data_IF_705730463440
#
_entry.id   IF_705730463440
#
_cell.length_a   1.000
_cell.length_b   1.000
_cell.length_c   1.000
_cell.angle_alpha   90.00
_cell.angle_beta   90.00
_cell.angle_gamma   90.00
#
_symmetry.space_group_name_H-M   'P 1'
#
loop_
_entity.id
_entity.type
_entity.pdbx_description
1 polymer ?
#
# COMPACT_ATOMS: atom_id res chain seq x y z
N UNK A 1 -49.58 11.49 38.58
CA UNK A 1 -48.40 10.62 39.19
C UNK A 1 -47.46 10.03 38.18
N UNK A 2 -48.16 8.94 37.71
CA UNK A 2 -47.88 8.18 36.96
C UNK A 2 -47.66 7.91 35.34
N UNK A 3 -48.86 8.73 34.54
CA UNK A 3 -48.30 9.68 33.72
C UNK A 3 -47.16 11.09 33.60
N UNK A 4 -47.02 11.23 34.73
CA UNK A 4 -45.95 12.50 34.37
C UNK A 4 -44.30 12.01 34.55
N UNK A 5 -44.58 10.96 35.30
CA UNK A 5 -43.03 10.25 35.78
C UNK A 5 -42.85 9.23 34.40
N UNK A 6 -43.84 8.78 33.52
CA UNK A 6 -43.42 7.88 32.55
C UNK A 6 -42.86 8.96 31.34
N UNK A 7 -43.31 10.29 31.23
CA UNK A 7 -43.08 11.05 30.57
C UNK A 7 -41.79 12.10 30.59
N UNK A 8 -41.32 11.66 31.81
CA UNK A 8 -39.78 11.99 32.52
C UNK A 8 -38.95 10.95 31.59
N UNK A 9 -39.33 10.22 32.04
CA UNK A 9 -38.24 8.95 31.99
C UNK A 9 -38.32 8.80 30.43
N UNK A 10 -39.25 8.81 29.66
CA UNK A 10 -39.16 8.72 28.10
C UNK A 10 -38.21 10.06 27.53
N UNK A 11 -38.80 11.14 28.02
CA UNK A 11 -37.81 12.04 27.74
C UNK A 11 -36.48 11.87 27.83
N UNK A 12 -35.66 11.52 29.40
CA UNK A 12 -34.77 11.49 29.59
C UNK A 12 -33.94 10.27 28.69
N UNK A 13 -34.63 9.23 28.32
CA UNK A 13 -34.38 8.18 27.74
C UNK A 13 -34.13 8.52 26.40
N UNK A 14 -34.79 9.51 25.23
CA UNK A 14 -34.86 9.69 24.63
C UNK A 14 -33.93 11.14 24.32
N UNK A 15 -33.26 11.91 25.45
CA UNK A 15 -31.61 12.59 25.18
C UNK A 15 -30.61 11.85 25.97
N UNK A 16 -30.59 10.55 26.10
CA UNK A 16 -29.64 9.79 26.65
C UNK A 16 -29.36 8.62 25.44
N UNK A 17 -30.04 8.60 24.44
CA UNK A 17 -30.32 8.12 22.90
C UNK A 17 -29.90 9.22 22.03
N UNK A 18 -29.90 10.43 21.93
CA UNK A 18 -29.53 11.49 21.22
C UNK A 18 -28.18 11.68 21.67
N UNK A 19 -27.69 11.63 22.57
CA UNK A 19 -26.76 12.70 23.67
C UNK A 19 -25.25 11.96 23.17
N UNK A 20 -25.09 10.96 22.65
CA UNK A 20 -23.78 9.95 22.59
C UNK A 20 -23.29 10.34 21.29
N UNK A 21 -24.24 10.64 19.99
CA UNK A 21 -23.67 10.41 18.82
C UNK A 21 -23.68 12.38 18.27
N UNK A 22 -24.70 12.89 18.92
CA UNK A 22 -24.97 14.32 18.27
C UNK A 22 -23.80 15.39 18.92
N UNK A 23 -22.95 15.05 20.23
CA UNK A 23 -22.25 15.71 21.10
C UNK A 23 -20.71 15.18 20.60
N UNK A 24 -20.21 14.08 20.43
CA UNK A 24 -18.87 14.00 19.61
C UNK A 24 -18.44 14.88 18.40
N UNK A 25 -17.37 15.01 18.25
CA UNK A 25 -17.20 16.24 17.03
C UNK A 25 -16.80 15.02 15.80
N UNK A 26 -17.38 15.29 14.89
CA UNK A 26 -17.42 14.87 13.44
C UNK A 26 -15.37 14.31 13.40
N UNK A 27 -15.42 13.07 13.35
CA UNK A 27 -13.75 12.82 13.39
C UNK A 27 -13.13 13.69 12.46
N UNK A 28 -11.83 14.17 12.31
CA UNK A 28 -10.96 14.18 11.54
C UNK A 28 -10.95 13.99 10.11
N UNK A 29 -11.03 14.42 8.88
CA UNK A 29 -10.66 13.73 7.76
C UNK A 29 -9.03 12.83 7.94
N UNK A 30 -9.14 11.53 7.28
CA UNK A 30 -7.71 10.84 7.87
C UNK A 30 -7.16 11.52 6.61
N UNK A 31 -5.69 11.48 7.00
CA UNK A 31 -4.47 11.91 5.86
C UNK A 31 -3.97 10.26 5.25
N UNK A 32 -3.41 10.37 4.40
CA UNK A 32 -3.00 9.39 4.10
C UNK A 32 -1.48 9.37 3.59
N UNK A 33 -0.31 8.73 4.02
CA UNK A 33 0.83 9.08 3.88
C UNK A 33 1.19 7.28 3.09
N UNK A 34 2.26 7.74 1.77
CA UNK A 34 2.60 6.73 1.11
C UNK A 34 3.73 6.43 1.18
N UNK A 35 4.48 5.58 1.75
CA UNK A 35 5.90 5.58 1.21
C UNK A 35 6.31 4.26 0.53
N UNK A 36 6.75 4.87 -0.86
CA UNK A 36 6.66 3.82 -1.53
C UNK A 36 8.28 3.56 -1.97
N UNK A 37 8.50 2.31 -2.51
CA UNK A 37 10.04 2.00 -2.32
C UNK A 37 10.42 1.17 -3.57
N UNK A 38 10.97 1.49 -4.44
CA UNK A 38 11.30 1.04 -5.63
C UNK A 38 12.45 0.84 -6.25
N UNK A 39 12.86 -0.34 -6.67
CA UNK A 39 14.21 -0.77 -7.03
C UNK A 39 14.40 -1.55 -8.26
N UNK A 40 15.58 -0.35 -9.40
CA UNK A 40 15.37 -1.48 -10.84
C UNK A 40 16.65 -2.69 -10.96
N UNK A 41 17.32 -1.98 -9.73
CA UNK A 41 18.53 -2.87 -9.62
C UNK A 41 19.91 -2.94 -10.70
N UNK A 42 19.73 -1.81 -11.42
CA UNK A 42 20.51 -1.76 -12.88
C UNK A 42 22.47 -1.29 -12.24
N UNK A 43 21.89 -0.56 -10.72
CA UNK A 43 23.63 -0.29 -10.14
C UNK A 43 24.13 -1.49 -9.74
N UNK A 44 23.53 -3.02 -10.14
CA UNK A 44 24.02 -4.24 -9.76
C UNK A 44 24.35 -4.73 -11.27
N UNK A 45 25.28 -6.08 -11.04
CA UNK A 45 25.81 -6.89 -12.43
C UNK A 45 24.75 -7.53 -12.96
N UNK A 46 23.77 -7.96 -12.52
CA UNK A 46 22.71 -8.76 -12.60
C UNK A 46 21.17 -8.63 -11.79
N UNK A 47 19.97 -9.24 -12.32
CA UNK A 47 18.98 -8.74 -11.44
C UNK A 47 17.94 -7.57 -11.58
N UNK A 48 18.66 -7.04 -12.95
CA UNK A 48 17.94 -5.88 -13.34
C UNK A 48 15.93 -5.80 -13.48
N UNK A 49 15.57 -4.73 -12.84
CA UNK A 49 13.92 -5.03 -13.08
C UNK A 49 13.61 -3.23 -13.98
N UNK A 50 12.64 -3.84 -14.77
CA UNK A 50 12.80 -1.99 -15.43
C UNK A 50 11.47 -1.67 -15.62
N UNK A 51 10.29 -2.06 -14.56
CA UNK A 51 9.36 -1.64 -14.41
C UNK A 51 8.97 -0.89 -12.93
N UNK A 52 9.59 -1.48 -11.74
CA UNK A 52 9.20 -0.79 -10.34
C UNK A 52 9.29 0.65 -10.48
N UNK A 53 10.35 1.44 -10.70
CA UNK A 53 10.53 2.54 -10.79
C UNK A 53 9.27 3.75 -11.00
N UNK A 54 8.75 3.40 -12.59
CA UNK A 54 7.61 3.67 -13.02
C UNK A 54 6.33 2.96 -11.92
N UNK A 55 6.31 1.85 -12.04
CA UNK A 55 5.33 1.30 -10.87
C UNK A 55 5.35 2.44 -9.44
N UNK A 56 6.36 2.56 -8.90
CA UNK A 56 6.34 3.43 -7.68
C UNK A 56 6.07 4.82 -7.94
N UNK A 57 5.95 5.58 -9.06
CA UNK A 57 6.10 6.64 -9.00
C UNK A 57 4.16 6.89 -9.69
N UNK A 58 4.29 6.02 -10.22
CA UNK A 58 2.72 5.80 -10.99
C UNK A 58 1.61 5.71 -9.85
N UNK A 59 2.02 4.88 -9.58
CA UNK A 59 1.19 4.81 -8.10
C UNK A 59 1.24 5.63 -6.75
N UNK A 60 2.40 6.20 -6.94
CA UNK A 60 2.38 7.41 -5.97
C UNK A 60 1.41 8.75 -6.33
N UNK A 61 1.35 9.02 -7.75
CA UNK A 61 0.84 9.66 -8.28
C UNK A 61 -0.75 9.62 -8.56
N UNK A 62 -1.20 8.04 -8.88
CA UNK A 62 -2.49 7.76 -9.08
C UNK A 62 -3.15 7.88 -7.34
N UNK A 63 -2.29 7.95 -6.36
CA UNK A 63 -3.19 7.78 -5.11
C UNK A 63 -3.21 9.18 -4.54
N UNK A 64 -2.01 10.44 -5.07
CA UNK A 64 -2.04 11.54 -4.54
C UNK A 64 -3.62 12.09 -5.31
N UNK A 65 -3.50 12.04 -6.68
CA UNK A 65 -4.65 12.51 -7.62
C UNK A 65 -6.39 12.30 -7.23
N UNK A 66 -6.21 10.87 -7.01
CA UNK A 66 -7.21 10.25 -6.73
C UNK A 66 -7.57 10.94 -5.01
N UNK A 67 -6.78 10.83 -4.06
CA UNK A 67 -6.85 11.51 -3.10
C UNK A 67 -7.56 12.84 -2.66
N UNK A 68 -6.72 13.56 -3.45
CA UNK A 68 -7.07 15.25 -4.00
C UNK A 68 -8.56 15.45 -4.19
N UNK A 69 -8.88 14.44 -4.94
CA UNK A 69 -10.10 14.79 -6.53
C UNK A 69 -11.58 14.49 -5.10
N UNK A 70 -10.74 13.54 -4.11
CA UNK A 70 -11.81 13.04 -3.10
C UNK A 70 -11.94 13.69 -1.82
N UNK A 71 -11.35 14.80 -1.86
CA UNK A 71 -10.71 15.53 -0.66
C UNK A 71 -10.20 14.91 0.25
N UNK A 72 -9.77 14.10 0.38
CA UNK A 72 -8.28 13.66 1.10
C UNK A 72 -6.84 14.18 0.95
N UNK A 73 -6.61 14.46 1.74
CA UNK A 73 -4.76 14.52 1.51
C UNK A 73 -3.88 13.42 1.75
N UNK A 74 -3.09 13.54 0.48
CA UNK A 74 -1.70 12.20 0.63
C UNK A 74 -0.45 13.04 0.49
N UNK A 75 0.08 12.57 1.43
CA UNK A 75 1.67 12.86 2.04
C UNK A 75 2.56 12.18 1.13
N UNK A 76 3.46 12.15 -0.03
CA UNK A 76 4.35 11.11 -0.67
C UNK A 76 5.50 10.75 -0.21
N UNK A 77 6.12 9.75 0.42
CA UNK A 77 7.50 9.67 0.33
C UNK A 77 8.03 8.72 -0.78
N UNK A 78 9.20 8.57 -1.73
CA UNK A 78 9.66 8.13 -2.92
C UNK A 78 11.08 7.19 -2.05
N UNK A 79 11.11 6.23 -1.96
CA UNK A 79 12.34 5.96 -1.99
C UNK A 79 12.97 4.67 -3.06
N UNK A 80 13.99 5.50 -3.86
CA UNK A 80 13.90 4.99 -5.17
C UNK A 80 15.60 4.50 -5.26
N UNK A 81 16.35 3.28 -5.81
CA UNK A 81 17.09 2.89 -6.26
C UNK A 81 17.12 2.98 -8.16
N UNK A 82 17.50 4.06 -8.60
CA UNK A 82 16.88 4.11 -10.23
C UNK A 82 18.67 4.54 -10.83
N UNK A 83 18.74 3.99 -11.96
CA UNK A 83 19.97 3.60 -12.89
C UNK A 83 21.32 2.84 -12.29
N UNK A 84 22.59 2.95 -12.80
CA UNK A 84 23.92 2.41 -12.91
C UNK A 84 24.40 3.39 -11.72
N UNK A 85 23.97 4.25 -11.25
CA UNK A 85 25.56 5.20 -10.29
C UNK A 85 23.65 5.99 -9.09
N UNK A 86 23.33 5.33 -8.61
CA UNK A 86 22.17 5.71 -7.43
C UNK A 86 23.59 6.40 -6.61
N UNK A 87 22.91 7.33 -5.90
CA UNK A 87 23.54 8.27 -4.33
C UNK A 87 23.15 6.88 -3.22
N UNK A 88 24.11 5.67 -3.32
CA UNK A 88 23.70 4.70 -1.95
C UNK A 88 24.11 5.88 -0.77
N UNK A 89 24.85 6.93 -0.18
CA UNK A 89 24.73 7.73 0.64
C UNK A 89 23.19 8.30 0.75
N UNK A 90 22.53 8.96 -0.14
CA UNK A 90 21.33 9.60 -0.16
C UNK A 90 20.22 9.06 1.03
N UNK A 91 19.64 9.51 2.42
CA UNK A 91 18.48 9.65 3.25
C UNK A 91 17.53 8.66 2.41
N UNK A 92 17.55 9.05 1.17
CA UNK A 92 15.88 7.76 0.32
C UNK A 92 16.99 6.89 -0.37
N UNK A 93 17.79 6.56 -0.02
CA UNK A 93 18.36 5.26 -0.74
C UNK A 93 17.61 4.21 0.12
N UNK A 94 16.95 3.05 -0.70
CA UNK A 94 16.18 2.16 -0.17
C UNK A 94 17.07 0.87 0.74
N UNK A 95 17.70 0.91 1.59
CA UNK A 95 18.84 0.20 2.10
C UNK A 95 18.05 -0.33 3.59
N UNK A 96 17.99 -1.66 4.12
CA UNK A 96 16.79 -1.81 4.88
C UNK A 96 17.00 -0.93 6.27
N UNK A 97 18.03 -0.74 6.63
CA UNK A 97 18.25 0.15 7.57
C UNK A 97 17.49 1.63 7.61
N UNK A 98 17.79 2.05 6.03
CA UNK A 98 17.15 3.59 5.71
C UNK A 98 15.39 3.62 5.38
N UNK A 99 15.14 1.90 4.99
CA UNK A 99 13.65 2.04 5.32
C UNK A 99 13.06 1.84 6.70
N UNK A 100 13.76 1.20 7.23
CA UNK A 100 13.22 1.43 8.81
C UNK A 100 12.92 2.83 9.63
N UNK A 101 14.13 3.67 9.44
CA UNK A 101 14.39 4.86 9.67
C UNK A 101 13.33 6.01 9.03
N UNK A 102 12.80 5.54 8.22
CA UNK A 102 12.02 6.39 6.77
C UNK A 102 10.55 5.88 7.49
N UNK A 103 10.43 4.34 8.06
CA UNK A 103 8.65 3.93 8.68
C UNK A 103 8.32 5.12 9.93
N UNK A 104 9.89 4.58 10.99
CA UNK A 104 9.78 5.51 11.84
C UNK A 104 9.25 7.18 11.71
N UNK A 105 10.16 7.82 11.36
CA UNK A 105 10.32 9.28 10.59
C UNK A 105 8.78 9.80 10.41
N UNK A 106 8.00 8.62 9.49
CA UNK A 106 6.85 8.71 9.15
C UNK A 106 5.55 8.41 10.36
N UNK A 107 6.06 7.47 11.34
CA UNK A 107 5.53 7.40 12.09
C UNK A 107 4.88 8.02 13.75
N UNK A 108 5.96 9.19 13.37
CA UNK A 108 6.31 10.03 14.33
C UNK A 108 5.06 11.10 14.38
N UNK A 109 4.76 11.37 12.93
CA UNK A 109 3.25 12.27 12.21
C UNK A 109 1.82 11.64 11.83
N UNK A 110 1.59 10.42 12.42
CA UNK A 110 0.70 9.45 12.02
C UNK A 110 0.04 9.63 13.25
N UNK A 111 -1.96 9.78 13.10
CA UNK A 111 -2.40 9.67 14.05
C UNK A 111 -3.12 8.23 13.97
N UNK A 112 -3.49 7.80 14.55
CA UNK A 112 -4.69 6.61 14.68
C UNK A 112 -5.82 6.70 13.86
N UNK A 113 -6.08 8.01 12.93
CA UNK A 113 -7.34 8.41 12.69
C UNK A 113 -6.51 8.21 10.85
N UNK A 114 -5.37 8.09 10.62
CA UNK A 114 -4.31 8.38 9.35
C UNK A 114 -4.60 6.98 8.85
N UNK A 115 -3.96 6.81 7.32
CA UNK A 115 -3.70 6.01 6.83
C UNK A 115 -2.45 5.48 6.53
N UNK A 116 -1.50 4.65 6.76
CA UNK A 116 -0.22 4.49 6.16
C UNK A 116 -0.01 3.35 4.98
N UNK A 117 0.09 3.70 4.15
CA UNK A 117 0.37 2.91 3.21
C UNK A 117 2.10 2.47 2.56
N UNK A 118 2.62 0.94 2.91
CA UNK A 118 3.92 0.80 2.54
C UNK A 118 3.79 0.07 1.10
N UNK A 119 4.26 0.36 -0.02
CA UNK A 119 4.46 0.00 -1.41
C UNK A 119 6.11 -0.52 -1.69
N UNK A 120 6.04 -1.61 -2.12
CA UNK A 120 7.44 -2.36 -2.27
C UNK A 120 7.32 -2.61 -3.87
N UNK A 121 8.05 -2.47 -4.88
CA UNK A 121 8.40 -3.03 -5.87
C UNK A 121 9.68 -3.44 -6.35
N UNK A 122 10.02 -4.68 -6.29
CA UNK A 122 11.77 -5.04 -6.54
C UNK A 122 11.57 -6.62 -6.41
N UNK A 123 12.33 -7.26 -6.21
CA UNK A 123 12.50 -8.72 -6.05
C UNK A 123 12.28 -9.00 -4.36
N UNK A 124 11.78 -10.39 -4.51
CA UNK A 124 11.28 -10.92 -3.55
C UNK A 124 12.62 -12.06 -3.26
N UNK A 125 12.90 -12.20 -1.98
CA UNK A 125 13.91 -13.42 -1.50
C UNK A 125 13.62 -14.87 -2.40
N UNK A 126 14.51 -15.14 -2.94
CA UNK A 126 14.59 -17.12 -3.07
C UNK A 126 15.93 -17.63 -2.92
N UNK A 127 16.81 -17.01 -1.91
CA UNK A 127 18.11 -17.37 -1.77
C UNK A 127 18.05 -18.28 -0.34
N UNK A 128 18.63 -19.67 -0.67
CA UNK A 128 19.30 -20.65 -0.19
C UNK A 128 18.04 -21.85 -0.05
N UNK A 129 16.99 -21.94 -0.94
CA UNK A 129 16.15 -23.49 -1.10
C UNK A 129 14.54 -22.88 -0.34
N UNK A 130 14.02 -22.03 0.12
CA UNK A 130 12.86 -21.55 0.68
C UNK A 130 12.89 -19.90 -0.19
N UNK A 131 11.32 -20.39 -0.61
CA UNK A 131 10.75 -19.25 -1.06
C UNK A 131 10.03 -18.43 0.24
N UNK A 132 11.16 -17.40 0.55
CA UNK A 132 10.82 -16.65 2.06
C UNK A 132 10.14 -15.40 1.31
N UNK A 133 10.38 -14.81 0.68
CA UNK A 133 9.31 -13.79 0.03
C UNK A 133 9.66 -12.80 0.96
N UNK A 134 10.43 -12.45 1.39
CA UNK A 134 11.57 -11.25 2.07
C UNK A 134 12.10 -10.61 0.92
N UNK A 135 12.45 -9.15 1.28
CA UNK A 135 12.60 -8.03 0.39
C UNK A 135 13.81 -7.92 -0.06
N UNK A 136 14.37 -7.79 -1.38
CA UNK A 136 15.60 -7.45 -1.39
C UNK A 136 15.93 -6.35 -1.67
N UNK A 137 16.61 -5.24 -1.20
CA UNK A 137 16.41 -4.19 -0.71
C UNK A 137 17.69 -3.76 -2.11
N UNK A 138 18.08 -2.04 -1.26
CA UNK A 138 19.23 -1.45 -2.05
C UNK A 138 20.70 -2.22 -1.77
N UNK A 139 21.36 -2.48 -3.07
CA UNK A 139 22.77 -3.25 -3.53
C UNK A 139 23.31 -1.71 -2.48
N UNK A 140 24.79 -2.63 -1.63
CA UNK A 140 25.64 -0.85 -0.99
C UNK A 140 26.53 -0.49 -1.56
N UNK A 141 26.92 -1.01 -2.90
CA UNK A 141 27.87 -0.51 -3.85
C UNK A 141 27.62 -0.84 -5.06
N UNK A 142 27.85 0.36 -5.80
CA UNK A 142 27.61 0.40 -7.78
C UNK A 142 28.62 -0.90 -7.97
N UNK A 143 28.36 -1.43 -9.18
CA UNK A 143 28.83 -2.78 -9.59
C UNK A 143 28.66 -4.41 -8.56
N UNK A 144 28.20 -4.08 -7.56
CA UNK A 144 28.47 -5.37 -6.67
C UNK A 144 27.38 -6.21 -7.49
N UNK A 145 27.55 -7.54 -6.88
CA UNK A 145 26.24 -8.40 -7.83
C UNK A 145 25.22 -8.57 -6.61
N UNK A 146 23.37 -8.50 -7.14
CA UNK A 146 22.10 -8.71 -6.69
C UNK A 146 22.19 -9.23 -5.45
N UNK A 147 22.93 -10.61 -4.99
CA UNK A 147 23.23 -11.24 -3.85
C UNK A 147 24.18 -10.73 -3.41
N UNK A 148 24.36 -9.54 -3.18
CA UNK A 148 24.84 -8.75 -2.30
C UNK A 148 24.28 -8.13 -1.49
N UNK A 149 23.02 -7.49 -2.33
CA UNK A 149 22.16 -6.58 -1.46
C UNK A 149 21.37 -7.77 -0.16
N UNK A 150 21.07 -6.14 0.47
CA UNK A 150 20.41 -6.32 2.39
C UNK A 150 19.00 -7.06 1.73
N UNK A 151 18.69 -8.11 2.72
CA UNK A 151 17.85 -8.57 2.90
C UNK A 151 16.87 -8.21 4.02
N UNK A 152 15.40 -7.24 3.80
CA UNK A 152 14.67 -6.68 4.73
C UNK A 152 13.65 -7.70 4.89
N UNK A 153 13.65 -8.30 6.35
CA UNK A 153 13.03 -9.61 6.45
C UNK A 153 11.04 -9.05 6.49
N UNK A 154 10.15 -9.75 6.08
CA UNK A 154 9.03 -9.49 6.54
C UNK A 154 8.68 -9.20 8.44
N UNK A 155 9.24 -9.82 8.67
CA UNK A 155 9.40 -9.65 10.33
C UNK A 155 9.91 -8.68 10.75
N UNK A 156 10.79 -8.19 10.25
CA UNK A 156 11.42 -6.85 10.56
C UNK A 156 10.38 -5.85 10.05
N UNK A 157 9.89 -6.02 8.98
CA UNK A 157 8.93 -4.92 8.49
C UNK A 157 7.29 -4.90 9.17
N UNK A 158 6.97 -6.15 10.09
CA UNK A 158 5.92 -6.52 10.51
C UNK A 158 5.88 -5.50 12.19
N UNK A 159 7.40 -5.50 12.59
CA UNK A 159 8.05 -5.36 13.82
C UNK A 159 8.07 -3.88 13.94
N UNK A 160 8.64 -2.97 13.01
CA UNK A 160 8.92 -1.63 12.62
C UNK A 160 7.05 -0.96 12.65
N UNK A 161 6.50 -1.69 11.82
CA UNK A 161 4.90 -1.08 11.36
C UNK A 161 4.43 -1.83 12.64
N UNK A 162 4.64 -2.35 14.07
CA UNK A 162 3.78 -2.01 14.97
C UNK A 162 3.98 -0.78 15.94
N UNK A 163 4.85 -0.10 15.73
CA UNK A 163 5.01 1.66 16.27
C UNK A 163 3.97 2.84 15.62
N UNK A 164 3.66 2.37 14.12
CA UNK A 164 3.03 3.25 13.50
C UNK A 164 1.49 2.63 13.95
N UNK A 165 0.74 3.69 14.53
CA UNK A 165 -0.58 3.83 15.50
C UNK A 165 -1.60 3.75 13.86
N UNK A 166 -1.67 4.56 13.47
CA UNK A 166 -2.15 4.48 12.02
C UNK A 166 -2.90 3.12 10.79
N UNK A 167 -4.14 3.27 10.74
CA UNK A 167 -4.29 1.92 9.41
C UNK A 167 -3.04 1.86 8.80
N UNK A 168 -2.95 0.74 8.79
CA UNK A 168 -1.47 0.36 7.67
C UNK A 168 -1.97 -0.50 6.47
N UNK A 169 -2.05 -0.40 5.42
CA UNK A 169 -1.59 -1.38 4.13
C UNK A 169 -0.47 -1.34 3.29
N UNK A 170 -0.13 -2.50 3.36
CA UNK A 170 1.26 -3.32 2.52
C UNK A 170 0.88 -3.78 1.31
N UNK A 171 1.70 -3.27 0.36
CA UNK A 171 1.23 -3.25 -0.93
C UNK A 171 2.61 -4.02 -1.09
N UNK A 172 2.69 -5.48 -1.39
CA UNK A 172 3.68 -6.00 -2.41
C UNK A 172 4.10 -6.88 -3.52
N UNK A 173 4.73 -5.86 -4.22
CA UNK A 173 4.94 -6.26 -5.84
C UNK A 173 5.73 -6.86 -6.17
N UNK A 174 6.17 -8.05 -5.57
CA UNK A 174 6.94 -8.89 -5.53
C UNK A 174 7.25 -10.41 -4.73
N UNK A 175 8.21 -11.25 -5.69
CA UNK A 175 7.78 -12.60 -6.01
C UNK A 175 7.66 -13.28 -4.30
N UNK A 176 6.65 -14.44 -4.29
CA UNK A 176 6.13 -14.73 -3.10
C UNK A 176 5.79 -14.36 -1.84
N UNK A 177 5.62 -12.86 -2.66
CA UNK A 177 5.10 -11.87 -1.43
C UNK A 177 3.84 -12.44 -0.46
N UNK A 178 3.02 -13.34 -0.86
CA UNK A 178 2.09 -13.73 0.00
C UNK A 178 2.54 -15.09 1.25
N UNK A 179 3.72 -15.19 1.11
CA UNK A 179 4.64 -16.70 2.19
C UNK A 179 4.30 -16.26 3.40
N UNK A 180 4.27 -14.97 3.88
CA UNK A 180 4.12 -14.23 5.47
C UNK A 180 2.70 -14.29 5.43
N UNK A 181 1.55 -14.99 4.93
CA UNK A 181 -0.10 -14.53 5.08
C UNK A 181 -0.61 -15.56 4.69
N UNK A 182 -1.68 -15.98 5.75
CA UNK A 182 -2.65 -16.97 5.70
C UNK A 182 -3.43 -16.29 4.25
N UNK A 183 -3.76 -16.73 3.76
CA UNK A 183 -4.27 -16.17 2.64
C UNK A 183 -6.06 -16.25 2.20
N UNK A 184 -6.50 -15.66 2.10
CA UNK A 184 -8.07 -14.90 2.08
C UNK A 184 -8.51 -15.77 0.88
N UNK A 185 -9.99 -15.97 0.95
CA UNK A 185 -10.87 -16.36 1.72
C UNK A 185 -10.29 -17.78 3.04
N UNK A 186 -10.73 -18.02 4.07
CA UNK A 186 -10.10 -19.15 4.99
C UNK A 186 -10.99 -19.70 4.80
N UNK A 187 -9.60 -21.06 5.11
CA UNK A 187 -10.45 -22.27 5.01
C UNK A 187 -10.85 -22.90 6.41
N UNK A 188 -11.50 -23.73 6.16
CA UNK A 188 -12.24 -24.23 7.66
C UNK A 188 -11.03 -24.27 8.64
N UNK A 189 -10.37 -25.09 8.28
CA UNK A 189 -8.52 -25.31 9.49
C UNK A 189 -8.09 -24.12 9.68
N UNK A 190 -8.04 -22.82 9.02
CA UNK A 190 -7.75 -21.87 9.13
C UNK A 190 -8.46 -21.04 9.89
N UNK A 191 -9.91 -21.37 9.96
CA UNK A 191 -10.69 -20.62 10.85
C UNK A 191 -10.59 -21.02 12.03
N UNK A 192 -10.29 -22.23 12.33
CA UNK A 192 -9.88 -23.21 13.84
C UNK A 192 -9.07 -22.61 14.27
N UNK A 193 -7.48 -22.29 13.70
CA UNK A 193 -6.25 -22.35 14.17
C UNK A 193 -6.35 -20.35 14.75
N UNK A 194 -6.22 -20.21 15.59
CA UNK A 194 -6.22 -18.75 16.30
C UNK A 194 -5.28 -18.08 15.72
N UNK A 195 -5.86 -16.95 14.73
CA UNK A 195 -5.21 -16.22 13.87
C UNK A 195 -4.67 -14.91 14.53
N UNK A 196 -3.39 -14.90 14.12
CA UNK A 196 -2.67 -13.59 14.58
C UNK A 196 -3.18 -12.10 13.92
N UNK A 197 -4.59 -12.23 13.88
CA UNK A 197 -5.02 -10.80 13.03
C UNK A 197 -4.98 -9.73 14.00
N UNK A 198 -4.28 -8.87 13.26
CA UNK A 198 -4.13 -7.13 13.64
C UNK A 198 -5.15 -6.38 12.88
N UNK A 199 -6.31 -5.47 13.41
CA UNK A 199 -7.51 -5.72 12.89
C UNK A 199 -7.30 -4.34 12.06
N UNK A 200 -6.04 -3.31 12.41
CA UNK A 200 -5.56 -2.23 11.92
C UNK A 200 -4.69 -2.24 10.35
N UNK A 201 -4.09 -3.80 9.97
CA UNK A 201 -3.13 -4.26 9.54
C UNK A 201 -3.81 -4.86 7.82
N UNK A 202 -3.70 -4.47 6.86
CA UNK A 202 -4.14 -5.00 5.46
C UNK A 202 -3.04 -4.86 4.39
N UNK A 203 -3.26 -5.96 3.52
CA UNK A 203 -2.19 -6.45 2.56
C UNK A 203 -2.72 -6.82 1.46
N UNK A 204 -2.18 -6.21 -0.01
CA UNK A 204 -2.25 -6.33 -1.19
C UNK A 204 -0.99 -7.33 -1.39
N UNK A 205 -0.86 -8.77 -1.91
CA UNK A 205 0.19 -9.15 -2.12
C UNK A 205 0.08 -9.79 -3.55
N UNK A 206 1.20 -9.54 -4.60
CA UNK A 206 1.21 -9.11 -6.22
C UNK A 206 1.27 -11.24 -6.60
N UNK A 207 1.37 -11.61 -5.66
CA UNK A 207 1.57 -13.63 -6.09
C UNK A 207 1.52 -14.28 -4.63
N UNK A 208 0.91 -15.20 -4.93
CA UNK A 208 0.38 -16.66 -3.91
C UNK A 208 2.18 -17.38 -3.01
N UNK A 209 1.94 -17.47 -2.05
CA UNK A 209 3.34 -17.84 -1.24
C UNK A 209 4.26 -18.60 -1.91
N UNK A 210 3.42 -19.81 -2.64
CA UNK A 210 4.79 -20.38 -3.73
C UNK A 210 4.61 -19.91 -5.11
N UNK A 211 4.09 -18.72 -5.30
CA UNK A 211 4.15 -18.46 -6.95
C UNK A 211 5.25 -16.85 -7.03
N UNK A 212 5.75 -16.79 -8.58
CA UNK A 212 6.62 -15.45 -8.76
C UNK A 212 5.66 -14.84 -9.15
N UNK A 213 5.76 -13.34 -8.84
CA UNK A 213 5.53 -11.78 -9.38
C UNK A 213 6.14 -11.63 -11.04
N UNK A 214 5.18 -11.21 -11.91
CA UNK A 214 5.74 -10.66 -12.97
C UNK A 214 5.85 -9.19 -14.10
N UNK A 215 7.11 -8.55 -14.64
CA UNK A 215 6.34 -7.64 -15.40
C UNK A 215 6.03 -8.30 -16.79
N UNK A 216 5.48 -7.49 -17.11
CA UNK A 216 5.37 -7.27 -18.53
C UNK A 216 5.09 -5.97 -19.42
N UNK A 217 5.42 -5.74 -20.60
CA UNK A 217 5.53 -5.02 -21.53
C UNK A 217 4.08 -4.85 -21.40
N UNK A 218 3.29 -3.46 -21.42
CA UNK A 218 2.27 -2.57 -21.69
C UNK A 218 2.19 -1.49 -22.93
N UNK A 219 2.05 -2.00 -23.85
CA UNK A 219 2.25 -0.68 -24.78
C UNK A 219 3.53 -0.49 -24.99
N UNK A 220 4.01 0.75 -24.37
CA UNK A 220 5.65 1.56 -24.05
C UNK A 220 6.37 1.26 -22.84
N UNK A 221 5.40 0.67 -22.06
CA UNK A 221 6.07 0.99 -20.64
C UNK A 221 6.05 -0.71 -20.06
N UNK A 222 6.60 -0.94 -18.98
CA UNK A 222 6.77 -2.10 -18.38
C UNK A 222 6.25 -2.16 -17.04
N UNK A 223 5.54 -2.71 -16.42
CA UNK A 223 5.11 -2.93 -15.24
C UNK A 223 5.29 -4.01 -14.62
N UNK A 224 4.90 -4.08 -13.16
CA UNK A 224 4.44 -5.30 -12.50
C UNK A 224 3.51 -5.50 -13.03
N UNK A 225 2.58 -6.65 -13.09
CA UNK A 225 1.36 -7.03 -13.87
C UNK A 225 0.04 -6.57 -12.28
N UNK A 226 0.38 -6.52 -11.12
CA UNK A 226 -0.23 -6.20 -9.83
C UNK A 226 -0.43 -5.11 -10.04
N UNK A 227 0.71 -4.60 -10.14
CA UNK A 227 0.75 -2.89 -9.98
C UNK A 227 -0.21 -2.06 -11.12
N UNK A 228 0.41 -2.66 -12.38
CA UNK A 228 -0.30 -2.20 -13.77
C UNK A 228 -2.20 -2.57 -13.09
N UNK A 229 -2.86 -3.37 -12.49
CA UNK A 229 -4.09 -3.47 -12.52
C UNK A 229 -4.51 -2.74 -11.18
N UNK A 230 -3.62 -2.24 -10.50
CA UNK A 230 -4.08 -1.58 -9.47
C UNK A 230 -4.07 0.06 -9.65
N UNK A 231 -3.33 0.48 -10.23
CA UNK A 231 -3.39 1.58 -11.10
C UNK A 231 -4.59 1.52 -12.27
N UNK A 232 -4.81 0.91 -13.12
CA UNK A 232 -5.94 0.77 -14.21
C UNK A 232 -7.30 0.80 -12.93
N UNK A 233 -7.18 0.05 -11.28
CA UNK A 233 -8.60 0.31 -10.78
C UNK A 233 -8.82 1.32 -9.78
N UNK A 234 -7.29 2.45 -10.11
CA UNK A 234 -7.66 3.54 -9.18
C UNK A 234 -8.18 4.46 -10.95
N UNK A 235 -7.95 3.77 -11.49
CA UNK A 235 -8.52 4.85 -12.75
C UNK A 235 -7.62 6.07 -13.69
N UNK A 236 -6.27 4.90 -13.11
CA UNK A 236 -5.08 5.47 -14.07
C UNK A 236 -5.23 5.58 -15.79
N UNK A 237 -4.66 6.53 -15.97
CA UNK A 237 -4.27 6.88 -17.74
C UNK A 237 -2.94 7.08 -17.73
N UNK A 238 -2.57 5.75 -18.83
CA UNK A 238 -1.40 6.01 -19.08
C UNK A 238 -0.71 7.02 -19.97
N UNK A 239 -1.62 7.71 -20.64
CA UNK A 239 -1.39 8.40 -21.52
C UNK A 239 -1.05 10.16 -20.83
N UNK A 240 0.22 10.45 -21.53
CA UNK A 240 0.62 11.89 -21.30
C UNK A 240 1.22 11.91 -20.04
N UNK A 241 1.65 13.14 -19.17
CA UNK A 241 2.66 13.30 -18.26
C UNK A 241 1.83 14.08 -17.11
N UNK A 242 2.23 13.54 -15.33
CA UNK A 242 2.17 14.28 -14.32
C UNK A 242 3.25 14.63 -13.95
N UNK A 243 2.94 15.19 -12.55
CA UNK A 243 3.74 15.65 -12.04
C UNK A 243 3.60 15.60 -10.44
N UNK A 244 4.47 14.67 -9.70
CA UNK A 244 4.27 14.77 -7.98
C UNK A 244 5.56 15.40 -7.21
N UNK A 245 5.20 15.95 -6.15
CA UNK A 245 6.20 16.35 -5.54
C UNK A 245 5.87 15.37 -3.98
N UNK A 246 7.17 14.60 -3.80
CA UNK A 246 7.34 14.17 -2.41
C UNK A 246 7.28 14.74 -1.28
N UNK A 247 6.78 14.84 0.01
CA UNK A 247 7.29 15.27 1.32
C UNK A 247 8.51 15.72 1.75
N UNK A 248 9.56 15.62 0.96
CA UNK A 248 10.96 16.09 1.15
C UNK A 248 10.60 17.32 -0.32
N UNK A 249 9.63 17.68 -0.73
CA UNK A 249 9.82 18.83 -1.62
C UNK A 249 10.76 18.27 -3.17
N UNK A 250 11.03 16.72 -3.20
CA UNK A 250 11.45 16.50 -4.08
C UNK A 250 10.30 16.38 -5.34
N UNK A 251 10.43 16.97 -6.87
CA UNK A 251 9.54 16.89 -7.93
C UNK A 251 10.03 16.11 -8.98
N UNK A 252 9.40 14.94 -9.19
CA UNK A 252 9.02 13.83 -10.43
C UNK A 252 8.16 14.12 -11.32
N UNK A 253 8.60 13.15 -12.58
CA UNK A 253 7.53 13.44 -13.82
C UNK A 253 7.19 12.20 -13.94
N UNK A 254 6.06 11.59 -13.89
CA UNK A 254 5.39 10.79 -13.99
C UNK A 254 4.66 10.34 -15.17
N UNK A 255 4.55 9.18 -16.02
CA UNK A 255 4.08 8.54 -17.24
C UNK A 255 2.87 9.04 -16.73
N UNK A 256 1.31 8.97 -17.61
CA UNK A 256 0.22 9.06 -16.83
C UNK A 256 -0.46 10.10 -16.51
N UNK A 257 -1.80 10.34 -16.21
CA UNK A 257 -2.58 10.35 -15.09
C UNK A 257 -4.09 10.23 -14.70
N UNK A 258 -4.71 10.46 -13.40
CA UNK A 258 -6.13 10.52 -13.52
C UNK A 258 -6.63 11.51 -14.00
N UNK A 259 -7.77 11.69 -15.83
CA UNK A 259 -8.08 12.44 -15.98
C UNK A 259 -9.28 13.24 -15.16
N UNK A 260 -9.26 14.29 -15.75
CA UNK A 260 -10.31 15.55 -14.33
C UNK A 260 -11.65 15.19 -14.73
N UNK A 261 -11.92 15.04 -13.11
CA UNK A 261 -13.54 14.00 -13.11
C UNK A 261 -13.48 12.67 -13.77
N UNK A 262 -12.87 11.98 -13.61
CA UNK A 262 -13.19 10.59 -14.16
C UNK A 262 -13.39 10.39 -12.61
N UNK A 263 -14.57 8.90 -12.87
CA UNK A 263 -14.53 8.65 -11.87
C UNK A 263 -13.87 6.88 -11.54
N UNK A 264 -13.14 6.72 -10.72
CA UNK A 264 -12.33 5.29 -10.33
C UNK A 264 -13.06 4.10 -10.77
N UNK A 265 -13.10 2.96 -11.66
CA UNK A 265 -13.89 1.56 -11.90
C UNK A 265 -14.39 1.04 -10.88
N UNK A 266 -13.94 1.46 -10.03
CA UNK A 266 -14.23 0.95 -8.68
C UNK A 266 -14.90 1.60 -7.31
N UNK A 267 -15.08 2.76 -7.90
CA UNK A 267 -15.65 3.48 -7.19
C UNK A 267 -17.03 3.33 -6.35
N UNK A 268 -18.04 3.32 -5.74
CA UNK A 268 -19.11 3.03 -5.20
C UNK A 268 -19.52 3.54 -4.54
N UNK A 269 -20.75 4.70 -4.94
CA UNK A 269 -21.58 5.75 -3.93
C UNK A 269 -20.52 6.43 -3.46
N UNK A 270 -19.45 7.15 -4.15
CA UNK A 270 -18.39 7.74 -3.57
C UNK A 270 -17.24 7.17 -2.60
N UNK A 271 -17.43 5.80 -2.80
CA UNK A 271 -16.39 5.41 -2.03
C UNK A 271 -15.37 3.99 -2.77
N UNK A 272 -14.05 4.37 -2.23
CA UNK A 272 -13.93 3.12 -2.85
C UNK A 272 -13.19 2.42 -1.89
N UNK A 273 -13.61 0.68 -2.14
CA UNK A 273 -13.37 0.35 -1.00
C UNK A 273 -11.61 -0.72 -1.58
N UNK A 274 -11.07 -1.32 -0.49
CA UNK A 274 -9.74 -2.23 -0.76
C UNK A 274 -10.51 -3.39 -0.88
N UNK A 275 -11.72 -3.88 -0.17
CA UNK A 275 -12.17 -5.22 -1.23
C UNK A 275 -12.15 -5.25 -2.85
N UNK A 276 -13.00 -3.92 -3.06
CA UNK A 276 -13.17 -3.69 -4.74
C UNK A 276 -11.91 -3.61 -5.44
N UNK A 277 -11.14 -3.12 -4.65
CA UNK A 277 -9.64 -2.88 -5.06
C UNK A 277 -9.24 -4.18 -5.50
N UNK A 278 -9.23 -5.58 -4.34
CA UNK A 278 -8.52 -6.49 -4.41
C UNK A 278 -9.46 -7.51 -5.33
N UNK A 279 -10.65 -6.97 -5.57
CA UNK A 279 -11.32 -7.78 -6.18
C UNK A 279 -10.76 -7.48 -7.96
N UNK A 280 -10.61 -6.38 -8.17
CA UNK A 280 -10.12 -5.76 -9.55
C UNK A 280 -8.89 -6.49 -9.68
N UNK A 281 -8.17 -6.38 -8.93
CA UNK A 281 -6.72 -6.98 -9.40
C UNK A 281 -6.40 -8.81 -9.28
N UNK A 282 -7.69 -8.95 -8.33
CA UNK A 282 -7.29 -10.55 -8.58
C UNK A 282 -8.19 -11.61 -9.78
N UNK A 283 -9.15 -10.32 -10.63
CA UNK A 283 -10.02 -10.68 -11.55
C UNK A 283 -8.54 -10.89 -13.22
N UNK A 284 -7.97 -10.32 -12.85
CA UNK A 284 -6.82 -10.61 -13.57
C UNK A 284 -5.88 -11.67 -13.60
N UNK A 285 -5.79 -12.84 -14.27
CA UNK A 285 -4.79 -13.84 -14.50
C UNK A 285 -3.63 -13.34 -15.20
N UNK A 286 -2.53 -13.31 -15.08
CA UNK A 286 -0.99 -13.54 -15.87
C UNK A 286 -0.12 -14.86 -15.34
N UNK A 287 -0.49 -15.78 -16.56
CA UNK A 287 0.29 -16.93 -15.85
C UNK A 287 -0.31 -17.42 -14.56
N UNK A 288 0.35 -17.77 -13.89
CA UNK A 288 0.27 -18.78 -12.70
C UNK A 288 0.34 -17.38 -11.59
N UNK A 289 0.39 -16.37 -11.32
CA UNK A 289 0.58 -14.92 -10.62
C UNK A 289 -1.18 -14.84 -10.23
N UNK A 290 -1.29 -14.73 -9.06
CA UNK A 290 -2.80 -14.24 -8.70
C UNK A 290 -2.30 -13.24 -7.20
N UNK A 291 -2.81 -12.44 -7.55
CA UNK A 291 -2.90 -11.13 -6.30
C UNK A 291 -3.44 -12.09 -4.75
N UNK A 292 -3.10 -12.06 -3.81
CA UNK A 292 -3.21 -12.64 -2.79
C UNK A 292 -3.65 -11.15 -1.40
N UNK A 293 -4.40 -11.65 -0.43
CA UNK A 293 -4.65 -10.70 0.46
C UNK A 293 -4.76 -11.29 2.05
N UNK A 294 -4.07 -11.30 3.17
CA UNK A 294 -4.25 -11.57 4.13
C UNK A 294 -5.27 -11.52 5.07
N UNK A 295 -5.53 -11.99 6.47
CA UNK A 295 -6.54 -12.17 7.18
C UNK A 295 -7.06 -11.11 7.56
N UNK A 296 -7.79 -10.23 6.86
CA UNK A 296 -8.40 -8.97 7.68
C UNK A 296 -9.77 -8.68 6.82
N UNK A 297 -10.23 -7.32 7.88
CA UNK A 297 -11.37 -6.95 7.21
C UNK A 297 -11.61 -6.18 6.02
N UNK A 298 -11.39 -6.87 4.85
CA UNK A 298 -11.10 -6.24 3.49
C UNK A 298 -11.83 -4.99 3.10
N UNK A 299 -13.36 -4.77 3.43
CA UNK A 299 -14.14 -3.69 3.81
C UNK A 299 -13.55 -2.27 4.25
N UNK A 300 -11.99 -2.20 4.36
CA UNK A 300 -11.59 -1.04 4.32
C UNK A 300 -11.95 0.20 3.24
N UNK A 301 -12.46 1.33 4.05
CA UNK A 301 -12.80 2.53 3.23
C UNK A 301 -11.03 3.21 2.52
N UNK A 302 -10.74 3.09 1.29
CA UNK A 302 -9.18 3.52 0.89
C UNK A 302 -9.40 5.27 0.67
N UNK A 303 -10.27 5.56 0.02
CA UNK A 303 -11.24 6.78 0.15
C UNK A 303 -12.62 6.88 -0.22
N UNK A 304 -12.87 7.92 0.44
CA UNK A 304 -14.63 8.58 0.58
C UNK A 304 -14.71 10.59 0.22
N UNK A 305 -15.75 10.15 -0.60
CA UNK A 305 -15.93 11.64 -0.75
C UNK A 305 -16.89 12.03 0.61
N UNK A 306 -17.42 11.28 1.36
CA UNK A 306 -17.71 11.40 2.60
C UNK A 306 -17.67 11.75 3.57
N UNK A 307 -15.97 11.59 3.85
CA UNK A 307 -15.13 12.15 5.00
C UNK A 307 -15.15 13.44 5.30
#
# INVERSE_FOLDING_TARGET
>A
MKRTIIVIITTLLLITLLGCELLLPKPDKPKLYFLGVGLDYHNATSGHLNGTIGDTKELASALYHRGNEMGVAVEVTLMLQEGATPDVTSPLYPSEAKIWAQIERLGEKLTPNDFFIFYFAGHGDDVQGGQSGNLIVGVPNNGDSIYSAEVATIANLYNNLKAVEATKLLILDSCYSGAHQVPYPLTIKQREENLNYIASQFYLLASEADKVSYEHQYDSEIHGVMTYQLLAALGWDHSGTSTITDFDNNSYSVNGHIPTGSISPIEKSGNIYLSDLFRFIRGVKYRDQRAQTGVGPIELILFSRHW
#
